data_IF_082663702610
#
_entry.id   IF_082663702610
#
_cell.length_a   1.000
_cell.length_b   1.000
_cell.length_c   1.000
_cell.angle_alpha   90.00
_cell.angle_beta   90.00
_cell.angle_gamma   90.00
#
_symmetry.space_group_name_H-M   'P 1'
#
loop_
_entity.id
_entity.type
_entity.pdbx_description
1 polymer ?
#
# COMPACT_ATOMS: atom_id res chain seq x y z
N UNK A 1 17.19 -16.86 7.04
CA UNK A 1 15.88 -16.75 6.65
C UNK A 1 15.05 -16.61 7.95
N UNK A 2 14.21 -15.70 8.19
CA UNK A 2 13.54 -15.97 9.60
C UNK A 2 12.12 -16.65 9.37
N UNK A 3 11.24 -16.84 10.51
CA UNK A 3 10.30 -17.86 10.27
C UNK A 3 8.97 -16.65 9.60
N UNK A 4 8.80 -15.44 9.48
CA UNK A 4 7.96 -14.93 9.19
C UNK A 4 8.13 -14.64 7.54
N UNK A 5 9.52 -14.53 6.92
CA UNK A 5 9.39 -15.10 5.74
C UNK A 5 9.10 -15.88 5.04
N UNK A 6 8.93 -17.12 5.94
CA UNK A 6 7.92 -18.62 5.39
C UNK A 6 7.07 -18.73 5.83
N UNK A 7 6.22 -17.94 6.64
CA UNK A 7 4.90 -17.46 6.16
C UNK A 7 4.20 -16.91 5.31
N UNK A 8 5.01 -15.26 5.14
CA UNK A 8 4.88 -14.48 3.53
C UNK A 8 4.38 -15.37 2.43
N UNK A 9 5.87 -16.34 2.56
CA UNK A 9 5.53 -17.05 0.98
C UNK A 9 4.96 -18.11 1.13
N UNK A 10 4.51 -19.04 2.40
CA UNK A 10 4.03 -20.16 2.30
C UNK A 10 5.34 -21.00 1.95
N UNK A 11 6.18 -20.81 2.48
CA UNK A 11 7.23 -22.03 1.87
C UNK A 11 8.37 -22.09 3.14
N UNK A 12 8.85 -23.42 2.85
CA UNK A 12 9.83 -23.51 3.65
C UNK A 12 11.25 -22.89 3.55
N UNK A 13 12.09 -22.95 5.40
CA UNK A 13 13.24 -22.45 4.72
C UNK A 13 14.23 -22.62 3.71
N UNK A 14 14.58 -24.00 3.31
CA UNK A 14 15.25 -24.77 2.87
C UNK A 14 14.86 -24.07 1.12
N UNK A 15 13.49 -23.98 0.19
CA UNK A 15 12.29 -23.66 -0.77
C UNK A 15 13.31 -22.12 -0.72
N UNK A 16 13.40 -21.10 0.28
CA UNK A 16 13.66 -19.81 0.23
C UNK A 16 14.74 -19.29 0.32
N UNK A 17 15.98 -20.59 0.38
CA UNK A 17 17.52 -20.21 0.58
C UNK A 17 17.95 -20.36 -1.08
N UNK A 18 18.64 -19.52 -2.07
CA UNK A 18 19.38 -19.75 -2.88
C UNK A 18 17.87 -19.53 -3.96
N UNK A 19 16.82 -19.37 -3.75
CA UNK A 19 15.81 -18.94 -4.70
C UNK A 19 15.82 -17.58 -5.14
N UNK A 20 15.55 -17.19 -6.46
CA UNK A 20 15.90 -15.69 -6.85
C UNK A 20 14.24 -15.04 -6.56
N UNK A 21 14.23 -14.23 -6.15
CA UNK A 21 13.31 -13.30 -5.14
C UNK A 21 12.13 -13.05 -7.23
N UNK A 22 12.57 -13.22 -8.36
CA UNK A 22 11.97 -12.73 -9.25
C UNK A 22 10.76 -13.78 -9.57
N UNK A 23 10.93 -15.00 -9.43
CA UNK A 23 10.08 -16.22 -9.18
C UNK A 23 8.30 -15.89 -8.59
N UNK A 24 8.53 -15.38 -7.51
CA UNK A 24 7.35 -14.89 -6.85
C UNK A 24 6.67 -13.28 -7.00
N UNK A 25 6.98 -12.72 -8.09
CA UNK A 25 6.58 -11.71 -8.83
C UNK A 25 6.00 -11.68 -10.10
N UNK A 26 5.14 -10.82 -10.00
CA UNK A 26 5.15 -10.68 -11.87
C UNK A 26 6.65 -9.88 -12.54
N UNK A 27 6.07 -10.02 -13.78
CA UNK A 27 7.73 -9.03 -14.44
C UNK A 27 7.90 -7.86 -14.59
N UNK A 28 6.47 -6.88 -14.25
CA UNK A 28 6.62 -5.80 -14.21
C UNK A 28 7.17 -5.14 -12.67
N UNK A 29 6.76 -6.09 -11.82
CA UNK A 29 7.41 -5.85 -10.40
C UNK A 29 9.09 -6.40 -10.03
N UNK A 30 8.73 -7.40 -10.61
CA UNK A 30 10.43 -8.14 -10.73
C UNK A 30 11.34 -6.52 -11.23
N UNK A 31 11.07 -6.11 -12.53
CA UNK A 31 11.85 -5.07 -13.21
C UNK A 31 12.01 -3.77 -11.77
N UNK A 32 10.27 -3.20 -11.33
CA UNK A 32 10.99 -2.46 -9.99
C UNK A 32 11.76 -2.84 -9.19
N UNK A 33 11.22 -3.69 -8.76
CA UNK A 33 12.60 -4.34 -7.45
C UNK A 33 14.09 -4.56 -7.93
N UNK A 34 14.01 -4.58 -9.03
CA UNK A 34 15.29 -4.92 -9.34
C UNK A 34 16.42 -3.42 -9.57
N UNK A 35 15.33 -2.70 -10.07
CA UNK A 35 15.82 -1.05 -10.25
C UNK A 35 16.39 -0.48 -8.61
N UNK A 36 15.17 -0.65 -7.82
CA UNK A 36 15.53 -0.30 -6.30
C UNK A 36 16.80 -1.12 -6.00
N UNK A 37 16.84 -2.57 -6.03
CA UNK A 37 17.87 -3.13 -5.35
C UNK A 37 19.66 -2.19 -6.27
N UNK A 38 19.05 -2.28 -7.20
CA UNK A 38 20.44 -1.36 -8.18
C UNK A 38 20.77 -0.55 -7.60
N UNK A 39 19.76 0.41 -7.26
CA UNK A 39 20.02 1.91 -6.80
C UNK A 39 21.27 1.49 -5.44
N UNK A 40 20.21 0.83 -4.41
CA UNK A 40 21.10 0.62 -3.07
C UNK A 40 22.17 0.06 -3.55
N UNK A 41 22.50 -0.94 -4.68
CA UNK A 41 23.93 -1.42 -4.74
C UNK A 41 24.85 -0.05 -5.35
N UNK A 42 24.40 0.89 -5.87
CA UNK A 42 25.59 1.58 -6.70
C UNK A 42 25.69 3.28 -5.81
N UNK A 43 24.46 3.40 -4.97
CA UNK A 43 24.63 4.28 -4.11
C UNK A 43 25.06 4.32 -2.65
N UNK A 44 24.74 2.78 -2.07
CA UNK A 44 25.24 2.84 -1.36
C UNK A 44 23.84 2.81 0.25
N UNK A 45 22.81 3.75 -0.37
CA UNK A 45 22.08 4.41 0.29
C UNK A 45 20.74 3.24 0.39
N UNK A 46 20.23 3.06 1.49
CA UNK A 46 19.17 2.13 1.84
C UNK A 46 17.54 2.52 1.03
N UNK A 47 17.03 1.70 0.83
CA UNK A 47 15.77 2.07 0.61
C UNK A 47 14.73 1.33 1.64
N UNK A 48 13.60 1.96 2.02
CA UNK A 48 12.52 1.54 2.42
C UNK A 48 11.32 1.58 2.29
N UNK A 49 10.22 0.86 2.60
CA UNK A 49 8.75 1.13 2.14
C UNK A 49 8.45 0.88 0.86
N UNK A 50 9.25 -0.19 0.51
CA UNK A 50 8.85 -1.13 -1.35
C UNK A 50 7.90 -1.14 -1.03
N UNK A 51 6.49 -0.89 -1.41
CA UNK A 51 5.45 -1.99 -1.83
C UNK A 51 5.52 -2.73 -3.05
N UNK A 52 4.92 -3.95 -2.95
CA UNK A 52 4.81 -4.79 -3.92
C UNK A 52 4.07 -6.06 -3.92
N UNK A 53 3.37 -6.68 -5.10
CA UNK A 53 2.47 -7.61 -4.95
C UNK A 53 3.69 -9.10 -5.24
N UNK A 54 3.45 -9.99 -4.10
CA UNK A 54 4.01 -11.33 -3.74
C UNK A 54 2.72 -12.46 -4.04
N UNK A 55 3.50 -12.78 -4.99
CA UNK A 55 2.79 -13.72 -5.44
C UNK A 55 2.74 -15.40 -4.73
N UNK A 56 1.89 -16.00 -4.16
CA UNK A 56 2.59 -17.68 -3.15
C UNK A 56 2.48 -18.33 -3.88
N UNK A 57 2.88 -20.06 -3.56
CA UNK A 57 3.09 -20.89 -4.10
C UNK A 57 1.72 -21.71 -4.41
N UNK A 58 0.79 -21.23 -4.00
CA UNK A 58 -1.10 -21.35 -4.00
C UNK A 58 -1.36 -20.63 -5.05
N UNK A 59 -0.16 -19.14 -5.47
CA UNK A 59 -1.25 -18.30 -6.34
C UNK A 59 -1.87 -17.18 -5.64
N UNK A 60 -1.97 -16.89 -4.44
CA UNK A 60 -2.42 -16.09 -3.72
C UNK A 60 -1.51 -14.92 -3.72
N UNK A 61 -2.18 -13.74 -3.63
CA UNK A 61 -1.61 -12.38 -3.75
C UNK A 61 -1.54 -11.91 -2.42
N UNK A 62 -0.24 -11.42 -2.31
CA UNK A 62 -0.08 -10.50 -1.28
C UNK A 62 0.49 -9.51 -1.02
N UNK A 63 0.14 -8.54 -0.44
CA UNK A 63 0.77 -7.07 -0.21
C UNK A 63 1.74 -7.33 0.85
N UNK A 64 3.18 -6.75 0.30
CA UNK A 64 4.42 -6.91 0.82
C UNK A 64 4.64 -5.61 1.07
N UNK A 65 5.87 -4.89 2.18
CA UNK A 65 6.48 -4.16 2.10
C UNK A 65 7.13 -4.64 2.18
N UNK A 66 8.85 -3.75 1.55
CA UNK A 66 10.30 -4.18 1.75
C UNK A 66 11.34 -3.32 2.15
N UNK A 67 12.05 -2.99 3.07
CA UNK A 67 13.31 -2.60 2.85
C UNK A 67 14.53 -3.31 2.63
N UNK A 68 15.33 -2.63 1.99
CA UNK A 68 16.80 -3.26 1.55
C UNK A 68 17.83 -2.48 1.98
N UNK A 69 18.83 -2.86 2.68
CA UNK A 69 20.46 -1.89 2.67
C UNK A 69 21.22 -2.55 2.21
N UNK A 70 22.53 -2.20 2.12
CA UNK A 70 23.94 -2.72 1.17
C UNK A 70 24.96 -3.76 2.38
N UNK A 71 24.84 -4.48 2.59
CA UNK A 71 26.08 -5.39 3.20
C UNK A 71 27.43 -5.18 2.70
N UNK A 72 28.45 -4.20 3.56
CA UNK A 72 30.04 -4.57 2.94
C UNK A 72 30.81 -5.08 4.40
N UNK A 73 31.68 -5.78 3.71
CA UNK A 73 32.91 -6.67 4.34
C UNK A 73 33.62 -5.03 5.07
N UNK A 74 34.60 -5.47 6.30
CA UNK A 74 35.45 -4.76 6.72
C UNK A 74 36.37 -3.61 5.96
N UNK A 75 36.42 -4.17 4.30
CA UNK A 75 36.77 -3.14 3.47
C UNK A 75 36.04 -2.38 2.63
N UNK A 76 35.09 -2.67 2.95
CA UNK A 76 33.75 -1.79 2.60
C UNK A 76 33.62 -2.22 1.03
N UNK A 77 33.58 -3.35 0.78
CA UNK A 77 33.22 -3.91 -0.52
C UNK A 77 31.66 -4.61 -0.54
N UNK A 78 31.13 -4.47 -1.23
CA UNK A 78 29.86 -4.74 -1.33
C UNK A 78 29.83 -6.25 -1.55
N UNK A 79 29.29 -6.98 0.01
CA UNK A 79 28.52 -8.69 0.02
C UNK A 79 27.72 -9.27 0.15
N UNK A 80 26.90 -8.17 0.17
CA UNK A 80 25.08 -8.53 -0.54
C UNK A 80 24.24 -7.82 0.11
N UNK A 81 22.73 -8.07 0.12
CA UNK A 81 21.81 -7.51 0.82
C UNK A 81 21.18 -7.70 2.42
N UNK A 82 20.87 -7.13 2.96
CA UNK A 82 20.00 -7.30 3.80
C UNK A 82 18.52 -6.22 3.72
N UNK A 83 17.59 -7.56 3.85
CA UNK A 83 15.90 -6.90 3.66
C UNK A 83 15.60 -7.30 4.60
N UNK A 84 14.43 -6.86 4.86
CA UNK A 84 13.16 -6.93 5.52
C UNK A 84 12.03 -6.44 5.15
N UNK A 85 11.08 -7.70 4.85
CA UNK A 85 10.03 -7.77 4.57
C UNK A 85 8.91 -8.15 5.35
N UNK A 86 7.57 -7.02 5.39
CA UNK A 86 6.29 -7.40 6.34
C UNK A 86 5.10 -6.86 5.17
N UNK A 87 4.37 -8.22 5.89
CA UNK A 87 3.12 -8.69 5.13
C UNK A 87 1.98 -7.26 5.69
N UNK A 88 1.58 -6.40 4.45
CA UNK A 88 0.89 -5.40 4.40
C UNK A 88 -0.85 -5.93 3.82
N UNK A 89 -1.15 -7.12 3.53
CA UNK A 89 -2.22 -7.46 2.95
C UNK A 89 -3.41 -7.15 3.91
N UNK A 90 -3.53 -7.43 5.35
CA UNK A 90 -4.78 -6.78 5.87
C UNK A 90 -4.92 -5.23 5.99
N UNK A 91 -3.90 -4.44 6.12
CA UNK A 91 -3.96 -3.16 5.78
C UNK A 91 -4.40 -2.28 4.96
N UNK A 92 -3.85 -2.92 3.45
CA UNK A 92 -4.47 -2.84 2.12
C UNK A 92 -5.96 -2.83 1.56
N UNK A 93 -5.95 -4.05 2.66
CA UNK A 93 -8.07 -4.65 2.35
C UNK A 93 -8.90 -3.46 3.50
N UNK A 94 -8.21 -3.60 4.64
CA UNK A 94 -8.79 -2.45 5.59
C UNK A 94 -8.72 -1.03 5.01
N UNK A 95 -7.75 -0.59 4.32
CA UNK A 95 -7.57 0.79 3.49
C UNK A 95 -8.50 0.86 2.14
N UNK A 96 -8.93 -0.34 1.62
CA UNK A 96 -9.66 -0.16 0.21
C UNK A 96 -10.86 -0.64 0.87
N UNK A 97 -11.31 -1.21 2.08
CA UNK A 97 -13.18 -1.08 1.92
C UNK A 97 -13.44 0.32 2.43
N UNK A 98 -12.77 0.76 3.61
CA UNK A 98 -12.50 2.17 4.13
C UNK A 98 -12.83 3.02 2.84
N UNK A 99 -11.88 3.07 1.68
CA UNK A 99 -12.09 3.91 0.63
C UNK A 99 -13.57 3.80 0.08
N UNK A 100 -13.44 2.40 -0.24
CA UNK A 100 -14.92 2.02 -1.08
C UNK A 100 -16.36 2.59 -0.21
N UNK A 101 -16.39 2.49 1.56
CA UNK A 101 -16.93 3.33 1.93
C UNK A 101 -17.54 4.36 1.78
N UNK A 102 -16.65 5.08 1.96
CA UNK A 102 -16.50 6.95 2.30
C UNK A 102 -17.17 7.19 0.29
N UNK A 103 -16.56 6.23 -0.32
CA UNK A 103 -17.12 6.70 -1.86
C UNK A 103 -18.26 6.15 -2.16
N UNK A 104 -19.16 5.45 -1.69
CA UNK A 104 -20.58 4.79 -1.61
C UNK A 104 -21.09 6.18 -0.41
N UNK A 105 -20.67 6.69 0.36
CA UNK A 105 -21.47 7.13 1.04
C UNK A 105 -21.62 8.52 0.90
N UNK A 106 -20.72 9.44 0.38
CA UNK A 106 -20.20 10.12 -0.57
C UNK A 106 -21.43 10.48 -2.07
N UNK A 107 -21.33 9.09 -2.46
CA UNK A 107 -21.97 9.50 -3.95
C UNK A 107 -23.44 9.17 -3.38
N UNK A 108 -23.92 8.72 -1.96
CA UNK A 108 -25.36 8.21 -1.91
C UNK A 108 -25.94 9.88 -1.19
N UNK A 109 -25.02 10.49 -0.21
CA UNK A 109 -25.28 11.50 0.26
C UNK A 109 -25.16 13.01 -1.00
N UNK A 110 -24.19 12.53 -1.60
CA UNK A 110 -24.23 13.94 -3.08
C UNK A 110 -25.07 13.82 -4.08
N UNK A 111 -25.64 12.96 -4.38
CA UNK A 111 -27.10 12.00 -5.49
C UNK A 111 -27.96 12.15 -4.87
N UNK A 112 -27.95 11.95 -3.20
CA UNK A 112 -29.52 12.18 -2.72
C UNK A 112 -30.46 12.63 -3.53
N UNK A 113 -31.93 12.41 -3.88
CA UNK A 113 -32.99 13.23 -4.01
C UNK A 113 -33.81 14.15 -2.97
N UNK A 114 -33.19 13.87 -1.87
CA UNK A 114 -33.74 14.23 -0.23
C UNK A 114 -32.66 15.47 -0.13
N UNK A 115 -33.56 16.37 0.56
CA UNK A 115 -32.26 17.78 1.36
C UNK A 115 -31.90 17.57 2.27
N UNK A 116 -30.37 17.27 2.47
CA UNK A 116 -29.80 16.73 3.23
C UNK A 116 -28.53 17.66 3.71
N UNK A 117 -28.44 17.79 4.70
CA UNK A 117 -27.04 18.77 5.34
C UNK A 117 -27.23 18.35 6.63
N UNK A 118 -25.50 18.66 6.91
CA UNK A 118 -24.70 18.35 8.46
C UNK A 118 -24.94 19.18 9.27
N UNK A 119 -25.49 19.75 10.38
CA UNK A 119 -25.27 21.10 10.85
C UNK A 119 -24.32 20.72 12.34
N UNK A 120 -24.10 21.78 13.49
CA UNK A 120 -23.66 21.59 14.42
C UNK A 120 -24.31 21.45 15.30
N UNK A 121 -23.78 21.79 16.66
CA UNK A 121 -24.91 21.35 17.72
C UNK A 121 -25.57 23.14 17.94
N UNK A 122 -24.56 24.14 17.25
CA UNK A 122 -25.49 25.91 17.60
C UNK A 122 -26.08 25.75 16.43
N UNK A 123 -26.39 25.12 15.07
CA UNK A 123 -27.09 24.81 14.36
C UNK A 123 -26.48 25.60 12.63
N UNK A 124 -25.38 25.79 12.81
CA UNK A 124 -24.68 26.16 12.14
C UNK A 124 -24.13 25.20 10.63
N UNK A 125 -24.94 25.10 9.52
CA UNK A 125 -24.32 24.32 8.54
C UNK A 125 -22.96 24.22 8.26
N UNK A 126 -22.63 22.24 8.71
CA UNK A 126 -20.81 21.74 8.10
C UNK A 126 -20.98 21.69 6.54
N UNK A 127 -21.93 20.60 6.38
CA UNK A 127 -22.28 20.43 4.47
C UNK A 127 -23.34 20.12 4.58
N UNK A 128 -23.51 20.10 3.21
CA UNK A 128 -24.46 19.77 1.95
C UNK A 128 -24.98 19.54 0.88
N UNK A 129 -25.82 18.60 0.38
CA UNK A 129 -25.82 17.54 -0.28
C UNK A 129 -26.02 18.62 -1.34
N UNK A 130 -25.93 18.13 -3.10
CA UNK A 130 -26.20 18.62 -4.71
C UNK A 130 -27.50 19.01 -4.62
N UNK A 131 -28.86 18.53 -3.68
CA UNK A 131 -29.97 18.30 -4.27
C UNK A 131 -30.49 20.02 -3.15
N UNK A 132 -29.81 20.06 -1.70
CA UNK A 132 -29.89 20.78 -1.17
C UNK A 132 -29.63 22.32 -1.51
N UNK A 133 -27.89 22.57 -2.12
CA UNK A 133 -27.50 23.46 -3.31
C UNK A 133 -28.35 24.02 -4.25
N UNK A 134 -29.18 23.05 -4.48
CA UNK A 134 -30.14 23.26 -6.22
C UNK A 134 -31.31 24.00 -5.56
N UNK A 135 -31.70 23.39 -4.29
CA UNK A 135 -33.27 24.21 -3.74
C UNK A 135 -33.11 25.93 -3.76
N UNK A 136 -31.52 25.34 -2.50
CA UNK A 136 -31.96 26.89 -1.74
C UNK A 136 -30.64 27.46 -2.51
N UNK A 137 -30.24 27.42 -3.84
CA UNK A 137 -29.29 28.48 -4.57
C UNK A 137 -27.68 28.13 -4.36
N UNK A 138 -27.76 27.51 -3.28
CA UNK A 138 -26.85 27.56 -2.72
C UNK A 138 -25.19 27.35 -3.58
N UNK A 139 -24.57 28.84 -3.81
CA UNK A 139 -22.96 28.20 -4.66
C UNK A 139 -21.92 27.97 -3.78
N UNK A 140 -20.98 27.20 -3.46
CA UNK A 140 -19.92 26.92 -2.73
C UNK A 140 -19.15 28.02 -2.66
N UNK A 141 -19.49 29.20 -2.12
CA UNK A 141 -18.33 30.35 -1.65
C UNK A 141 -18.08 30.11 0.01
N UNK A 142 -16.76 29.53 -0.13
CA UNK A 142 -15.82 29.35 1.28
C UNK A 142 -16.25 29.55 2.58
N UNK A 143 -16.87 27.98 2.76
CA UNK A 143 -17.04 28.11 4.27
C UNK A 143 -15.77 28.34 4.96
#
# INVERSE_FOLDING_TARGET
MNDSMCRIRGSSRDELIGVNNRKYMDPKTAKRVYRNFNKVYRTGKPVKGIEWESIRKDGTKRYVESSASLMKDSNGKPVGFRGIVADITERKIAEEALRKSEEKYRDLFENGSDLLCFHDLEGNLIDTNLAFKKEYGWVDEEL
#
